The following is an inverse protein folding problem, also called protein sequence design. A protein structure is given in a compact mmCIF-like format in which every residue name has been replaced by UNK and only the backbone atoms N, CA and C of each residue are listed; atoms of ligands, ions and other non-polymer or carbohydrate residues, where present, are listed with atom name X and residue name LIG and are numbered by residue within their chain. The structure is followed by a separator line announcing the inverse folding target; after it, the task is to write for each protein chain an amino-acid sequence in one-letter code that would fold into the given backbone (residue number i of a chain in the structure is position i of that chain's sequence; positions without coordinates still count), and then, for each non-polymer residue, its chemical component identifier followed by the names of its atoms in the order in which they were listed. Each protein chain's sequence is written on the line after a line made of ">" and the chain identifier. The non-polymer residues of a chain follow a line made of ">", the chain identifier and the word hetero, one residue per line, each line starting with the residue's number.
data_IF_227192170582
#
_entry.id   IF_227192170582
#
_cell.length_a   1.000
_cell.length_b   1.000
_cell.length_c   1.000
_cell.angle_alpha   90.00
_cell.angle_beta   90.00
_cell.angle_gamma   90.00
#
_symmetry.space_group_name_H-M   'P 1'
#
loop_
_entity.id
_entity.type
_entity.pdbx_description
1 polymer ?
#
# COMPACT_ATOMS: atom_id res chain seq x y z
N UNK A 1 -20.02 19.00 -74.67
CA UNK A 1 -19.09 18.66 -74.02
C UNK A 1 -18.64 19.11 -72.64
N UNK A 2 -19.31 18.92 -71.44
CA UNK A 2 -18.69 17.98 -70.39
C UNK A 2 -17.97 18.65 -69.40
N UNK A 3 -18.75 18.45 -68.24
CA UNK A 3 -18.17 18.97 -67.00
C UNK A 3 -16.82 17.98 -66.23
N UNK A 4 -16.47 18.20 -65.44
CA UNK A 4 -16.55 17.84 -64.04
C UNK A 4 -15.96 18.74 -63.01
N UNK A 5 -16.76 18.70 -61.73
CA UNK A 5 -16.73 18.29 -60.87
C UNK A 5 -15.51 18.16 -59.91
N UNK A 6 -16.58 18.56 -58.32
CA UNK A 6 -15.77 19.06 -57.12
C UNK A 6 -15.04 18.22 -56.32
N UNK A 7 -14.15 17.88 -55.77
CA UNK A 7 -13.31 16.93 -54.95
C UNK A 7 -13.21 17.60 -53.65
N UNK A 8 -14.17 17.74 -52.76
CA UNK A 8 -13.83 18.13 -51.41
C UNK A 8 -13.22 17.38 -50.53
N UNK A 9 -11.65 17.45 -50.66
CA UNK A 9 -10.91 16.56 -49.94
C UNK A 9 -11.37 16.74 -48.30
N UNK A 10 -11.96 15.30 -47.85
CA UNK A 10 -12.14 15.18 -46.60
C UNK A 10 -10.83 14.65 -46.15
N UNK A 11 -10.25 15.38 -45.34
CA UNK A 11 -9.39 15.12 -44.36
C UNK A 11 -10.11 14.29 -43.12
N UNK A 12 -9.47 13.01 -43.75
CA UNK A 12 -9.87 11.89 -42.20
C UNK A 12 -9.03 12.19 -41.19
N UNK A 13 -10.08 13.21 -40.20
CA UNK A 13 -9.62 13.21 -39.00
C UNK A 13 -9.67 11.51 -38.01
N UNK A 14 -8.23 11.11 -38.20
CA UNK A 14 -8.17 9.69 -37.08
C UNK A 14 -8.50 9.81 -35.55
N UNK A 15 -9.85 9.78 -35.34
CA UNK A 15 -10.05 9.46 -34.04
C UNK A 15 -9.23 8.12 -32.97
N UNK A 16 -8.55 8.64 -32.47
CA UNK A 16 -7.68 7.98 -31.61
C UNK A 16 -8.57 7.65 -30.85
N UNK A 17 -8.79 5.93 -30.89
CA UNK A 17 -9.58 4.52 -30.47
C UNK A 17 -8.53 5.16 -29.07
N UNK A 18 -9.38 5.49 -27.85
CA UNK A 18 -9.42 5.62 -26.28
C UNK A 18 -8.74 4.12 -26.47
N UNK A 19 -7.68 3.55 -25.99
CA UNK A 19 -7.43 2.13 -25.68
C UNK A 19 -8.06 2.00 -24.27
N UNK A 20 -8.95 1.16 -24.35
CA UNK A 20 -9.29 0.86 -22.48
C UNK A 20 -7.85 1.07 -21.67
N UNK A 21 -8.40 2.07 -20.58
CA UNK A 21 -7.23 2.22 -19.74
C UNK A 21 -6.98 0.61 -19.06
N UNK A 22 -5.74 0.33 -19.41
CA UNK A 22 -5.39 -0.98 -18.85
C UNK A 22 -5.37 -1.10 -17.39
N UNK A 23 -6.26 -2.10 -16.98
CA UNK A 23 -5.95 -2.43 -15.58
C UNK A 23 -4.81 -1.89 -14.94
N UNK A 24 -5.04 -1.56 -13.86
CA UNK A 24 -3.61 -0.87 -13.34
C UNK A 24 -2.52 -2.47 -12.96
N UNK A 25 -1.56 -2.17 -13.15
CA UNK A 25 -0.88 -3.71 -13.06
C UNK A 25 -0.68 -3.66 -11.66
N UNK A 26 -0.88 -5.43 -11.26
CA UNK A 26 -0.91 -5.61 -10.00
C UNK A 26 0.34 -5.91 -9.63
N UNK A 27 0.92 -6.08 -8.65
CA UNK A 27 1.59 -5.99 -7.76
C UNK A 27 3.26 -6.97 -7.60
N UNK A 28 2.52 -8.24 -8.43
CA UNK A 28 3.34 -9.10 -8.72
C UNK A 28 4.02 -8.88 -10.57
N UNK A 29 3.55 -7.78 -10.93
CA UNK A 29 3.71 -7.37 -12.19
C UNK A 29 4.54 -6.50 -11.89
N UNK A 30 4.25 -5.58 -11.04
CA UNK A 30 5.37 -4.13 -11.03
C UNK A 30 6.50 -4.83 -10.16
N UNK A 31 6.67 -6.12 -9.34
CA UNK A 31 7.51 -6.65 -8.77
C UNK A 31 8.47 -7.27 -9.68
N UNK A 32 8.56 -7.54 -10.88
CA UNK A 32 9.14 -8.55 -11.85
C UNK A 32 9.36 -7.54 -12.66
N UNK A 33 8.75 -6.58 -13.08
CA UNK A 33 9.10 -5.20 -14.10
C UNK A 33 10.41 -4.92 -13.19
N UNK A 34 10.10 -4.51 -11.83
CA UNK A 34 11.35 -3.39 -10.96
C UNK A 34 12.67 -4.60 -10.90
N UNK A 35 12.22 -5.91 -10.69
CA UNK A 35 13.88 -6.33 -10.84
C UNK A 35 14.53 -6.85 -11.96
N UNK A 36 13.34 -6.59 -13.38
CA UNK A 36 14.02 -6.91 -14.57
C UNK A 36 14.65 -5.50 -14.94
N UNK A 37 14.28 -5.01 -14.62
CA UNK A 37 14.93 -3.22 -13.96
C UNK A 37 16.42 -2.93 -13.71
N UNK A 38 16.30 -3.38 -12.68
CA UNK A 38 17.58 -3.21 -11.50
C UNK A 38 18.61 -4.11 -12.59
N UNK A 39 18.25 -4.81 -12.67
CA UNK A 39 19.14 -6.16 -13.73
C UNK A 39 20.23 -5.37 -14.92
N UNK A 40 19.33 -3.99 -15.40
CA UNK A 40 19.45 -3.53 -16.92
C UNK A 40 19.77 -2.48 -16.75
N UNK A 41 20.54 -2.27 -16.78
CA UNK A 41 21.83 -0.56 -16.24
C UNK A 41 21.55 0.70 -16.79
N UNK A 42 20.74 0.89 -17.85
CA UNK A 42 21.54 2.17 -18.68
C UNK A 42 19.28 2.74 -19.09
N UNK A 43 18.55 1.54 -19.65
CA UNK A 43 17.03 2.27 -20.20
C UNK A 43 16.38 2.17 -18.71
N UNK A 44 16.71 1.15 -18.00
CA UNK A 44 15.29 0.88 -16.78
C UNK A 44 14.96 1.83 -16.10
N UNK A 45 15.81 2.94 -15.62
CA UNK A 45 15.21 4.37 -14.67
C UNK A 45 14.41 4.87 -14.76
N UNK A 46 14.02 4.50 -15.94
CA UNK A 46 12.01 5.52 -16.41
C UNK A 46 11.02 4.05 -16.09
N UNK A 47 11.58 2.85 -15.90
CA UNK A 47 10.65 1.82 -15.26
C UNK A 47 10.34 1.78 -14.14
N UNK A 48 11.73 2.35 -13.95
CA UNK A 48 11.85 2.06 -12.08
C UNK A 48 11.12 3.09 -11.43
N UNK A 49 11.35 4.63 -11.82
CA UNK A 49 10.30 5.44 -11.33
C UNK A 49 8.53 5.26 -11.83
N UNK A 50 8.45 4.71 -12.57
CA UNK A 50 7.16 4.64 -12.87
C UNK A 50 6.59 3.60 -12.07
N UNK A 51 7.37 2.80 -11.73
CA UNK A 51 6.83 1.17 -10.53
C UNK A 51 6.83 1.87 -9.61
N UNK A 52 7.77 2.74 -9.30
CA UNK A 52 7.23 3.62 -7.69
C UNK A 52 6.19 4.24 -7.61
N UNK A 53 6.31 4.72 -8.31
CA UNK A 53 5.66 6.07 -8.39
C UNK A 53 3.40 4.81 -8.39
N UNK A 54 3.48 3.82 -9.23
CA UNK A 54 2.43 3.34 -9.14
C UNK A 54 2.51 2.48 -7.94
N UNK A 55 3.41 1.85 -6.93
CA UNK A 55 3.17 1.04 -5.73
C UNK A 55 3.19 1.96 -4.57
N UNK A 56 3.18 2.91 -4.50
CA UNK A 56 2.86 4.71 -3.56
C UNK A 56 1.67 4.62 -3.87
N UNK A 57 1.34 4.62 -5.02
CA UNK A 57 -0.65 5.18 -5.39
C UNK A 57 -1.44 4.02 -4.53
N UNK A 58 -0.75 2.56 -4.76
CA UNK A 58 -1.56 1.67 -4.47
C UNK A 58 -1.35 1.34 -3.47
N UNK A 59 -0.36 1.76 -2.40
CA UNK A 59 -0.54 1.66 -0.89
C UNK A 59 -1.50 2.63 -0.26
N UNK A 60 -1.48 3.31 -0.62
CA UNK A 60 -2.46 5.11 -0.38
C UNK A 60 -3.78 4.83 -0.67
N UNK A 61 -4.01 4.48 -1.73
CA UNK A 61 -5.67 4.73 -2.43
C UNK A 61 -6.19 3.00 -1.79
N UNK A 62 -5.83 2.84 -0.63
CA UNK A 62 -6.73 1.76 0.12
C UNK A 62 -8.47 2.29 -0.05
N UNK A 63 -8.75 1.54 -1.11
CA UNK A 63 -10.33 1.78 -0.55
C UNK A 63 -11.14 1.14 0.17
N UNK A 64 -12.10 1.09 1.09
CA UNK A 64 -12.15 0.18 2.00
C UNK A 64 -13.64 -0.85 1.56
N UNK A 65 -12.83 -1.75 0.95
CA UNK A 65 -13.64 -2.82 0.45
C UNK A 65 -13.65 -3.49 1.62
N UNK A 66 -14.67 -4.87 1.52
CA UNK A 66 -14.76 -5.58 2.63
C UNK A 66 -13.82 -6.63 2.99
N UNK A 67 -12.94 -7.26 1.98
CA UNK A 67 -12.23 -8.11 2.11
C UNK A 67 -10.69 -8.51 2.65
N UNK A 68 -10.48 -8.77 3.95
CA UNK A 68 -9.81 -8.81 4.59
C UNK A 68 -8.70 -9.63 4.13
N UNK A 69 -8.31 -9.59 2.92
CA UNK A 69 -7.15 -9.78 2.39
C UNK A 69 -6.20 -9.54 2.53
N UNK A 70 -4.44 -9.44 3.27
CA UNK A 70 -3.50 -8.31 3.59
C UNK A 70 -2.47 -8.37 1.92
N UNK A 71 -2.84 -6.92 1.04
CA UNK A 71 -2.70 -6.72 -0.29
C UNK A 71 -1.29 -7.56 -0.35
N UNK A 72 -1.33 -8.44 -1.25
CA UNK A 72 -0.18 -9.10 -1.49
C UNK A 72 1.27 -8.33 -2.09
N UNK A 73 0.40 -7.09 -2.47
CA UNK A 73 1.60 -6.03 -2.49
C UNK A 73 2.94 -5.83 -1.54
N UNK A 74 2.56 -6.17 -0.72
CA UNK A 74 3.78 -5.85 0.40
C UNK A 74 5.14 -6.88 0.26
N UNK A 75 4.48 -7.83 0.25
CA UNK A 75 6.10 -9.26 0.63
C UNK A 75 7.28 -9.27 -0.77
N UNK A 76 7.00 -9.29 -1.70
CA UNK A 76 7.59 -9.09 -2.86
C UNK A 76 8.06 -8.02 -2.84
N UNK A 77 7.87 -6.79 -2.79
CA UNK A 77 8.81 -5.50 -3.22
C UNK A 77 8.97 -5.20 -2.11
N UNK A 78 8.95 -5.40 -0.71
CA UNK A 78 9.48 -5.15 0.55
C UNK A 78 10.82 -5.80 0.34
N UNK A 79 11.21 -7.09 -0.50
CA UNK A 79 12.64 -7.36 -0.47
C UNK A 79 13.26 -7.15 -1.47
N UNK A 80 13.11 -6.02 -2.30
CA UNK A 80 13.64 -4.89 -3.25
C UNK A 80 14.04 -3.64 -2.27
N UNK A 81 13.33 -3.26 -1.70
CA UNK A 81 13.77 -1.88 -0.87
C UNK A 81 15.29 -1.70 -0.46
N UNK A 82 16.25 -2.71 0.57
CA UNK A 82 16.89 -2.76 0.43
C UNK A 82 17.86 -2.53 -0.44
N UNK A 83 17.60 -2.70 -2.08
CA UNK A 83 18.67 -2.60 -2.92
C UNK A 83 18.47 -1.59 -3.46
N UNK A 84 16.90 -0.69 -3.69
CA UNK A 84 16.71 0.24 -3.73
C UNK A 84 17.13 1.52 -3.05
N UNK A 85 16.80 1.38 -2.02
CA UNK A 85 17.64 2.30 -0.82
C UNK A 85 18.49 2.73 -0.80
N UNK A 86 20.12 1.71 -1.29
CA UNK A 86 21.33 1.56 -1.63
C UNK A 86 22.03 2.80 -2.94
N UNK A 87 20.26 2.96 -3.64
CA UNK A 87 20.74 2.88 -5.04
C UNK A 87 21.51 4.21 -5.35
N UNK A 88 22.81 4.26 -6.00
CA UNK A 88 23.12 5.75 -6.13
C UNK A 88 22.80 7.16 -7.39
N UNK A 89 21.27 6.60 -7.63
CA UNK A 89 20.26 7.49 -7.97
C UNK A 89 19.58 8.00 -6.25
N UNK A 90 19.60 9.19 -6.14
CA UNK A 90 19.07 9.69 -5.05
C UNK A 90 17.53 10.17 -5.33
N UNK A 91 16.82 10.18 -6.37
CA UNK A 91 15.77 9.72 -6.79
C UNK A 91 15.03 8.53 -6.33
N UNK A 92 15.64 7.84 -6.81
CA UNK A 92 15.13 5.98 -6.96
C UNK A 92 15.54 5.82 -5.30
N UNK A 93 16.05 6.55 -4.26
CA UNK A 93 16.47 5.53 -3.20
C UNK A 93 15.31 7.01 -1.95
N UNK A 94 14.98 8.42 -2.59
CA UNK A 94 13.89 8.95 -1.75
C UNK A 94 12.72 8.11 -2.30
N UNK A 95 12.24 7.93 -3.31
CA UNK A 95 10.94 7.08 -3.80
C UNK A 95 11.03 6.47 -2.89
N UNK A 96 11.93 5.00 -2.84
CA UNK A 96 11.70 3.48 -1.92
C UNK A 96 11.24 4.02 -0.55
N UNK A 97 12.50 5.12 0.21
CA UNK A 97 12.23 5.72 1.68
C UNK A 97 10.43 6.48 1.54
N UNK A 98 9.92 6.71 0.67
CA UNK A 98 8.77 6.99 0.89
C UNK A 98 7.74 6.00 0.98
N UNK A 99 8.23 5.30 0.05
CA UNK A 99 7.37 3.97 -0.23
C UNK A 99 7.85 3.07 1.49
N UNK A 100 8.37 3.24 1.88
CA UNK A 100 8.62 2.00 3.39
C UNK A 100 8.03 3.22 4.70
N UNK A 101 7.96 4.67 4.81
CA UNK A 101 7.46 5.77 5.64
C UNK A 101 5.67 5.10 5.07
N UNK A 102 5.25 5.01 3.98
CA UNK A 102 3.69 5.01 3.53
C UNK A 102 2.92 3.69 3.39
N UNK A 103 4.28 2.35 3.90
CA UNK A 103 3.31 1.37 4.14
C UNK A 103 3.36 1.39 5.81
N UNK A 104 4.67 1.83 6.61
CA UNK A 104 4.80 2.02 8.05
C UNK A 104 3.18 2.90 8.56
N UNK A 105 3.16 3.83 7.86
CA UNK A 105 2.35 5.09 7.64
C UNK A 105 0.51 4.13 7.99
N UNK A 106 0.32 3.20 7.06
CA UNK A 106 -1.11 2.80 6.71
C UNK A 106 -0.90 1.71 7.93
N UNK A 107 0.04 0.96 8.41
CA UNK A 107 -0.39 0.27 9.85
C UNK A 107 -0.14 1.26 10.70
N UNK A 108 0.31 2.10 11.13
CA UNK A 108 0.17 3.19 12.26
C UNK A 108 -1.21 3.56 12.40
N UNK A 109 -1.56 4.11 11.27
CA UNK A 109 -3.46 4.75 10.94
C UNK A 109 -4.36 3.70 11.32
N UNK A 110 -4.06 2.46 11.01
CA UNK A 110 -5.46 1.14 11.24
C UNK A 110 -5.49 1.12 12.65
N UNK A 111 -3.93 0.76 13.03
CA UNK A 111 -3.84 0.30 14.76
C UNK A 111 -4.78 1.90 15.19
N UNK A 112 -4.46 3.08 14.93
CA UNK A 112 -4.95 4.50 15.97
C UNK A 112 -6.72 3.92 15.76
N UNK A 113 -7.19 3.77 14.58
CA UNK A 113 -8.54 3.44 13.99
C UNK A 113 -9.31 2.22 14.90
N UNK A 114 -8.32 1.20 15.06
CA UNK A 114 -8.90 -0.24 16.15
C UNK A 114 -9.02 0.92 17.49
N UNK A 115 -7.93 1.47 17.91
CA UNK A 115 -7.75 1.85 19.23
C UNK A 115 -8.35 3.01 19.68
N UNK A 116 -9.32 3.71 19.04
CA UNK A 116 -10.80 4.58 18.71
C UNK A 116 -11.71 3.74 19.41
N UNK A 117 -11.44 2.65 18.88
CA UNK A 117 -13.27 1.74 19.46
C UNK A 117 -12.60 1.25 20.96
N UNK A 118 -12.96 1.40 21.84
CA UNK A 118 -13.14 0.90 22.70
C UNK A 118 -13.81 -0.33 23.48
N UNK A 119 -14.63 -0.83 22.69
CA UNK A 119 -15.19 -2.39 22.63
C UNK A 119 -13.81 -3.25 22.38
N UNK A 120 -13.56 -2.50 20.92
CA UNK A 120 -12.41 -3.59 20.66
C UNK A 120 -11.12 -3.76 21.70
N UNK A 121 -10.89 -2.52 21.82
CA UNK A 121 -9.52 -2.59 22.90
C UNK A 121 -10.13 -3.28 24.25
N UNK A 122 -11.12 -3.34 24.69
CA UNK A 122 -11.73 -4.15 25.86
C UNK A 122 -11.62 -5.87 25.67
N UNK A 123 -11.75 -5.98 24.24
CA UNK A 123 -12.02 -6.99 23.72
C UNK A 123 -10.98 -7.94 23.64
N UNK A 124 -9.61 -6.76 23.27
CA UNK A 124 -8.32 -7.49 23.17
C UNK A 124 -7.91 -7.96 24.72
N UNK A 125 -7.89 -6.84 25.53
CA UNK A 125 -7.20 -6.96 26.73
C UNK A 125 -7.88 -8.49 27.48
N UNK A 126 -9.26 -8.41 27.42
CA UNK A 126 -9.86 -9.72 28.32
C UNK A 126 -9.70 -11.10 27.41
N UNK A 127 -9.08 -10.94 26.07
CA UNK A 127 -8.82 -12.21 25.32
C UNK A 127 -7.15 -12.47 25.81
N UNK A 128 -6.73 -11.57 26.53
CA UNK A 128 -5.13 -11.78 27.18
C UNK A 128 -4.98 -12.94 28.62
N UNK A 129 -6.29 -12.83 28.98
CA UNK A 129 -6.87 -13.88 29.77
C UNK A 129 -7.33 -15.31 29.13
N UNK A 130 -7.53 -15.57 27.92
CA UNK A 130 -7.96 -17.05 27.29
C UNK A 130 -7.05 -17.54 27.36
N UNK A 131 -7.64 -19.47 27.82
CA UNK A 131 -6.97 -20.54 28.07
C UNK A 131 -6.43 -20.75 26.87
N UNK A 132 -6.63 -20.81 26.16
CA UNK A 132 -6.44 -21.17 24.40
C UNK A 132 -4.72 -20.18 24.29
N UNK A 133 -3.31 -20.82 24.16
CA UNK A 133 -2.43 -19.82 24.42
C UNK A 133 -2.88 -19.25 23.17
N UNK A 134 -3.00 -19.78 21.67
CA UNK A 134 -2.83 -19.37 20.54
C UNK A 134 -3.59 -17.79 20.50
N UNK A 135 -4.72 -17.71 21.11
CA UNK A 135 -5.50 -16.54 21.39
C UNK A 135 -4.68 -15.87 22.18
N UNK A 136 -4.47 -15.82 23.73
CA UNK A 136 -3.61 -15.29 24.68
C UNK A 136 -2.59 -14.47 23.67
N UNK A 137 -1.90 -15.07 23.09
CA UNK A 137 -0.92 -14.72 21.98
C UNK A 137 -1.01 -13.48 20.96
N UNK A 138 -1.55 -13.67 20.52
CA UNK A 138 -2.14 -13.31 19.31
C UNK A 138 -2.87 -12.11 19.84
N UNK A 139 -3.81 -11.83 20.91
CA UNK A 139 -4.19 -10.35 21.89
C UNK A 139 -3.25 -9.92 22.31
N UNK A 140 -1.97 -10.46 22.82
CA UNK A 140 -0.71 -9.78 22.73
C UNK A 140 -0.18 -8.99 21.81
N UNK A 141 0.23 -9.81 20.97
CA UNK A 141 0.97 -9.05 19.26
C UNK A 141 -0.14 -7.60 19.11
N UNK A 142 -1.39 -8.02 19.06
CA UNK A 142 -2.43 -7.34 18.34
C UNK A 142 -2.05 -5.55 19.57
N UNK A 143 -2.05 -6.18 20.90
CA UNK A 143 -1.93 -5.20 21.78
C UNK A 143 -0.85 -4.58 21.37
N UNK A 144 0.79 -4.91 21.39
CA UNK A 144 1.93 -4.38 21.14
C UNK A 144 1.80 -3.50 20.24
N UNK A 145 1.02 -4.19 18.73
CA UNK A 145 0.94 -3.30 17.89
C UNK A 145 -0.09 -1.99 18.34
N UNK A 146 -1.23 -1.92 18.65
CA UNK A 146 -1.69 -0.51 19.22
C UNK A 146 -0.73 0.39 20.21
N UNK A 147 0.01 -0.40 20.65
CA UNK A 147 0.95 0.53 21.20
C UNK A 147 2.07 1.47 20.85
N UNK A 148 2.32 1.05 19.25
CA UNK A 148 3.15 1.67 18.82
C UNK A 148 2.39 3.11 18.28
N UNK A 149 0.78 3.44 18.56
CA UNK A 149 0.55 4.60 18.77
C UNK A 149 0.47 5.02 19.96
N UNK A 150 0.31 6.53 19.32
CA UNK A 150 -0.10 7.55 21.09
C UNK A 150 -2.07 7.23 21.40
N UNK A 151 -2.78 6.84 20.84
CA UNK A 151 -4.28 6.41 20.74
C UNK A 151 -4.25 5.57 21.99
N UNK A 152 -3.46 4.40 21.36
CA UNK A 152 -3.44 2.95 21.92
C UNK A 152 -3.41 3.17 23.13
N UNK A 153 -1.89 3.39 23.05
CA UNK A 153 -1.17 3.41 24.54
C UNK A 153 -2.61 4.39 25.95
N UNK A 154 -2.94 5.35 25.20
CA UNK A 154 -4.40 5.87 26.45
C UNK A 154 -5.34 5.01 26.51
N UNK A 155 -5.52 4.41 25.55
CA UNK A 155 -6.74 3.69 25.31
C UNK A 155 -6.59 2.34 26.82
N UNK A 156 -5.32 1.52 26.39
CA UNK A 156 -5.01 0.65 27.28
C UNK A 156 -4.97 1.22 28.79
N UNK A 157 -4.36 2.10 29.32
CA UNK A 157 -4.26 2.63 30.12
C UNK A 157 -5.42 3.02 30.49
N UNK A 158 -6.37 3.71 30.17
CA UNK A 158 -7.60 3.78 30.80
C UNK A 158 -8.45 3.03 30.95
N UNK A 159 -8.55 1.21 30.07
CA UNK A 159 -9.18 0.48 30.05
C UNK A 159 -8.91 -0.39 31.67
N UNK A 160 -7.16 -0.50 31.54
CA UNK A 160 -6.65 -1.04 32.68
C UNK A 160 -7.06 -0.40 34.22
N UNK A 161 -7.10 0.99 33.83
CA UNK A 161 -6.93 1.36 35.12
C UNK A 161 -8.58 1.08 35.61
N UNK A 162 -9.95 0.73 34.50
CA UNK A 162 -11.09 0.38 34.80
C UNK A 162 -10.77 -1.27 35.70
N UNK A 163 -10.37 -1.80 35.04
CA UNK A 163 -9.93 -3.28 35.78
C UNK A 163 -9.70 -3.46 36.81
N UNK A 164 -8.38 -2.23 37.18
CA UNK A 164 -7.97 -2.14 38.62
C UNK A 164 -8.86 -1.67 39.79
N UNK A 165 -9.81 -1.13 39.07
CA UNK A 165 -10.93 0.08 40.24
C UNK A 165 -12.33 -1.14 40.45
N UNK A 166 -12.70 -1.91 39.16
CA UNK A 166 -13.55 -2.82 39.71
C UNK A 166 -13.04 -4.24 40.69
#
# INVERSE_FOLDING_TARGET
>A
MEAPESEMKRSTKRRRKKHPTSPAPDANTLFAVLLSALHHSSSSLVTIKRCLVQLRLSLTSQSPTPNPNPNPITVPILSLLPVLIKSKWAEIATRSIEIVGAASLVSFAMNERIALDGEIVKCLISALASPERSVSIAACNAILDLCTTTIGRQRLLEFSVIENIM
#
